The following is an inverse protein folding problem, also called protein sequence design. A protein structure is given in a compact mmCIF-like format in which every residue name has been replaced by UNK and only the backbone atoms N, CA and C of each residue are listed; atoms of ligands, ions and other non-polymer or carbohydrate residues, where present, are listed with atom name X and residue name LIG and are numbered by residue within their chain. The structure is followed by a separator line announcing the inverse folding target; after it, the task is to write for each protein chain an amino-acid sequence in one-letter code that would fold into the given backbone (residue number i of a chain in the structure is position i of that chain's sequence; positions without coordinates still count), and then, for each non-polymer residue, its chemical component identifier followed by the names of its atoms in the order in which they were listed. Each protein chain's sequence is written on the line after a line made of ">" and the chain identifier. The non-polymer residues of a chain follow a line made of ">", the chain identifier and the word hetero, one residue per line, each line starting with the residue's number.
data_IF_645919065813
#
_entry.id   IF_645919065813
#
_cell.length_a   1.000
_cell.length_b   1.000
_cell.length_c   1.000
_cell.angle_alpha   90.00
_cell.angle_beta   90.00
_cell.angle_gamma   90.00
#
_symmetry.space_group_name_H-M   'P 1'
#
loop_
_entity.id
_entity.type
_entity.pdbx_description
1 polymer ?
#
# COMPACT_ATOMS: atom_id res chain seq x y z
N UNK A 1 8.91 -2.98 13.63
CA UNK A 1 9.25 -3.00 11.47
C UNK A 1 8.64 -4.80 11.68
N UNK A 2 7.46 -4.93 12.27
CA UNK A 2 6.43 -6.35 11.84
C UNK A 2 6.39 -6.02 10.43
N UNK A 3 5.48 -5.09 10.57
CA UNK A 3 4.95 -4.71 9.09
C UNK A 3 5.55 -5.03 7.76
N UNK A 4 6.47 -4.23 7.53
CA UNK A 4 6.90 -4.28 6.50
C UNK A 4 7.77 -5.69 5.65
N UNK A 5 7.97 -6.40 7.21
CA UNK A 5 8.52 -7.83 6.79
C UNK A 5 7.54 -8.64 6.44
N UNK A 6 6.33 -8.47 6.70
CA UNK A 6 5.05 -9.22 6.78
C UNK A 6 4.39 -8.95 5.27
N UNK A 7 4.29 -7.51 5.20
CA UNK A 7 4.45 -7.06 3.22
C UNK A 7 5.45 -8.06 2.68
N UNK A 8 6.84 -7.72 3.15
CA UNK A 8 7.61 -8.60 2.03
C UNK A 8 7.34 -9.87 1.70
N UNK A 9 7.17 -10.44 3.13
CA UNK A 9 6.65 -12.47 2.38
C UNK A 9 5.21 -12.74 1.71
N UNK A 10 4.52 -11.22 1.97
CA UNK A 10 3.05 -11.47 1.29
C UNK A 10 3.36 -11.53 0.10
N UNK A 11 4.37 -10.37 -0.46
CA UNK A 11 4.62 -10.61 -1.80
C UNK A 11 5.70 -11.80 -2.45
N UNK A 12 6.57 -12.37 -1.90
CA UNK A 12 7.38 -13.25 -2.08
C UNK A 12 6.25 -14.30 -1.65
N UNK A 13 5.34 -15.10 -1.42
CA UNK A 13 3.98 -15.56 -1.58
C UNK A 13 2.88 -15.73 -2.60
N UNK A 14 2.97 -14.31 -3.09
CA UNK A 14 2.10 -13.78 -4.35
C UNK A 14 2.68 -14.58 -5.32
N UNK A 15 3.99 -14.67 -5.78
CA UNK A 15 5.06 -14.59 -7.28
C UNK A 15 5.24 -16.52 -6.88
N UNK A 16 5.32 -16.83 -5.61
CA UNK A 16 5.63 -18.25 -5.70
C UNK A 16 3.91 -19.18 -6.13
N UNK A 17 2.84 -18.24 -5.58
CA UNK A 17 1.70 -19.37 -5.90
C UNK A 17 1.27 -19.34 -7.03
N UNK A 18 1.45 -18.23 -8.19
CA UNK A 18 0.91 -17.98 -9.66
C UNK A 18 0.30 -18.86 -10.01
N UNK A 19 -1.54 -18.30 -10.07
CA UNK A 19 -2.07 -18.06 -11.20
C UNK A 19 -2.48 -16.27 -11.16
N UNK A 20 -2.27 -15.74 -12.78
CA UNK A 20 -3.02 -15.32 -13.24
C UNK A 20 -3.39 -13.31 -12.32
N UNK A 21 -3.49 -13.27 -10.92
CA UNK A 21 -4.21 -13.29 -9.98
C UNK A 21 -3.35 -11.32 -9.71
N UNK A 22 -4.10 -10.06 -9.99
CA UNK A 22 -4.07 -9.44 -9.44
C UNK A 22 -4.26 -9.45 -8.21
N UNK A 23 -3.28 -9.01 -6.89
CA UNK A 23 -3.16 -8.87 -5.61
C UNK A 23 -3.08 -7.30 -5.40
N UNK A 24 -3.66 -6.67 -4.52
CA UNK A 24 -3.73 -5.05 -3.99
C UNK A 24 -3.77 -5.46 -2.88
N UNK A 25 -2.39 -4.70 -2.44
CA UNK A 25 -2.31 -4.62 -0.62
C UNK A 25 -2.53 -3.26 -0.74
N UNK A 26 -3.32 -2.68 0.27
CA UNK A 26 -4.02 -1.61 1.04
C UNK A 26 -3.27 -1.12 2.40
N UNK A 27 -2.82 -0.53 2.52
CA UNK A 27 -2.20 0.00 3.87
C UNK A 27 -2.88 1.57 4.58
N UNK A 28 -3.34 1.07 5.61
CA UNK A 28 -4.21 1.90 6.14
C UNK A 28 -3.61 2.52 7.58
N UNK A 29 -3.62 3.63 7.60
CA UNK A 29 -2.82 4.46 9.06
C UNK A 29 -3.81 4.56 10.29
N UNK A 30 -3.81 4.90 11.16
CA UNK A 30 -4.64 4.58 12.50
C UNK A 30 -6.11 5.79 12.56
N UNK A 31 -5.85 6.69 11.37
CA UNK A 31 -7.26 7.48 11.06
C UNK A 31 -8.05 6.50 10.14
N UNK A 32 -7.89 5.53 10.10
CA UNK A 32 -8.51 4.36 9.12
C UNK A 32 -8.12 5.28 7.49
N UNK A 33 -7.34 5.78 7.23
CA UNK A 33 -7.05 6.63 5.79
C UNK A 33 -6.16 5.69 4.91
N UNK A 34 -6.26 5.62 3.94
CA UNK A 34 -5.86 4.59 2.80
C UNK A 34 -4.11 5.79 2.55
N UNK A 35 -2.85 5.02 2.73
CA UNK A 35 -1.59 5.96 2.81
C UNK A 35 -1.05 5.46 1.63
N UNK A 36 -1.33 4.27 1.07
CA UNK A 36 -0.57 3.41 0.25
C UNK A 36 -0.89 2.42 -0.29
N UNK A 37 -0.96 1.81 -1.80
CA UNK A 37 -1.47 1.04 -2.49
C UNK A 37 -0.19 0.23 -2.68
N UNK A 38 -0.12 -1.13 -2.28
CA UNK A 38 0.77 -2.10 -3.93
C UNK A 38 0.12 -2.70 -4.63
N UNK A 39 0.18 -2.89 -6.10
CA UNK A 39 -0.04 -4.00 -6.83
C UNK A 39 0.43 -4.65 -7.47
N UNK A 40 0.38 -5.81 -7.29
CA UNK A 40 1.28 -7.40 -7.47
C UNK A 40 0.80 -7.96 -8.44
N UNK A 41 1.20 -8.00 -9.55
CA UNK A 41 0.92 -8.92 -10.85
C UNK A 41 1.90 -9.85 -10.94
N UNK A 42 1.67 -10.99 -11.81
CA UNK A 42 2.94 -11.86 -12.34
C UNK A 42 4.20 -11.21 -13.41
N UNK A 43 4.07 -10.47 -13.85
CA UNK A 43 4.83 -9.35 -14.25
C UNK A 43 5.73 -8.15 -13.90
N UNK A 44 4.59 -7.89 -12.61
CA UNK A 44 5.47 -6.50 -12.14
C UNK A 44 4.57 -6.55 -10.61
N UNK A 45 5.31 -5.66 -10.26
CA UNK A 45 4.70 -4.97 -8.53
C UNK A 45 4.77 -3.39 -9.07
N UNK A 46 3.80 -2.76 -8.65
CA UNK A 46 3.45 -1.41 -8.84
C UNK A 46 3.19 -0.73 -7.43
N UNK A 47 4.27 0.19 -6.71
CA UNK A 47 3.89 1.11 -5.51
C UNK A 47 3.12 2.51 -6.01
N UNK A 48 2.34 2.62 -4.62
CA UNK A 48 1.64 4.14 -4.65
C UNK A 48 1.39 4.57 -3.40
N UNK A 49 1.60 5.54 -3.12
CA UNK A 49 1.39 6.55 -1.93
C UNK A 49 0.29 7.24 -2.02
N UNK A 50 -0.46 7.53 -1.50
CA UNK A 50 -2.14 8.58 -0.90
C UNK A 50 -1.52 9.93 -0.79
N UNK A 51 -1.68 11.12 -0.91
CA UNK A 51 -1.41 12.54 -0.60
C UNK A 51 -2.74 12.90 -0.11
N UNK A 52 -2.96 13.66 1.27
CA UNK A 52 -4.24 14.17 1.87
C UNK A 52 -3.74 15.31 2.32
N UNK A 53 -4.81 16.51 1.26
CA UNK A 53 -4.75 17.69 1.63
C UNK A 53 -5.63 17.65 2.88
N UNK A 54 -5.32 18.23 4.30
CA UNK A 54 -6.38 19.26 4.81
C UNK A 54 -6.71 20.85 4.61
N UNK A 55 -7.73 21.09 4.20
CA UNK A 55 -7.49 22.38 4.15
C UNK A 55 -8.27 23.01 5.74
N UNK A 56 -7.92 24.28 5.93
CA UNK A 56 -8.50 24.46 6.76
C UNK A 56 -9.89 24.32 8.09
N UNK A 57 -11.15 24.04 7.10
CA UNK A 57 -12.18 23.42 7.18
C UNK A 57 -12.68 22.34 7.14
N UNK A 58 -12.22 21.43 7.94
CA UNK A 58 -12.77 19.82 8.42
C UNK A 58 -12.95 18.79 7.34
N UNK A 59 -13.04 19.07 6.02
CA UNK A 59 -12.95 18.11 4.99
C UNK A 59 -11.71 17.52 4.69
N UNK A 60 -11.02 16.56 5.25
CA UNK A 60 -10.06 15.72 4.45
C UNK A 60 -10.33 15.29 2.86
N UNK A 61 -9.54 15.85 2.03
CA UNK A 61 -9.53 14.95 0.37
C UNK A 61 -8.81 14.44 -0.20
N UNK A 62 -8.77 13.02 -0.43
CA UNK A 62 -7.98 12.44 -1.04
C UNK A 62 -7.17 12.99 -2.34
N UNK A 63 -6.10 13.69 -2.47
CA UNK A 63 -5.91 14.43 -3.53
C UNK A 63 -5.30 13.42 -4.74
N UNK A 64 -4.16 12.69 -4.37
CA UNK A 64 -3.59 12.26 -5.85
C UNK A 64 -3.00 10.87 -5.27
N UNK A 65 -3.11 9.93 -6.01
CA UNK A 65 -2.57 8.58 -5.93
C UNK A 65 -1.25 8.57 -6.92
N UNK A 66 0.00 8.80 -6.33
CA UNK A 66 1.33 8.75 -6.81
C UNK A 66 2.65 7.13 -6.82
N UNK A 67 2.61 7.25 -7.79
CA UNK A 67 3.32 6.36 -8.12
C UNK A 67 4.48 6.21 -7.45
N UNK A 68 5.34 5.75 -7.09
CA UNK A 68 6.40 5.75 -6.09
C UNK A 68 7.63 4.31 -5.95
N UNK A 69 8.82 4.64 -5.35
CA UNK A 69 9.43 3.44 -5.71
C UNK A 69 9.36 2.70 -4.18
N UNK A 70 10.06 1.46 -4.30
CA UNK A 70 9.47 0.33 -2.95
C UNK A 70 10.54 1.26 -1.59
N UNK A 71 11.33 1.80 -2.03
CA UNK A 71 11.85 2.22 -0.69
C UNK A 71 11.56 3.21 -0.13
N UNK A 72 10.14 4.44 -0.95
CA UNK A 72 9.53 5.41 -0.44
C UNK A 72 8.06 4.50 0.36
N UNK A 73 7.41 3.58 -0.80
CA UNK A 73 7.00 2.46 -0.43
C UNK A 73 6.93 1.59 1.08
N UNK A 74 8.39 1.47 1.32
CA UNK A 74 8.73 0.81 3.03
C UNK A 74 8.51 1.87 4.01
N UNK A 75 8.48 3.33 3.42
CA UNK A 75 8.47 3.92 4.31
C UNK A 75 6.85 4.27 4.97
N UNK A 76 5.81 4.25 3.71
CA UNK A 76 4.39 4.09 4.29
C UNK A 76 3.87 2.60 5.03
N UNK A 77 4.84 1.60 4.68
CA UNK A 77 4.86 0.45 6.15
C UNK A 77 4.73 0.72 7.53
N UNK A 78 5.87 1.78 7.48
CA UNK A 78 6.19 1.79 8.81
C UNK A 78 5.18 2.73 9.70
N UNK A 79 4.45 3.35 8.74
CA UNK A 79 2.83 4.30 9.26
C UNK A 79 1.54 3.53 9.18
N UNK A 80 1.85 2.52 8.73
CA UNK A 80 0.61 1.55 8.90
C UNK A 80 0.19 0.93 10.03
N UNK A 81 -1.44 1.32 10.08
CA UNK A 81 -1.77 0.47 11.16
C UNK A 81 -2.58 -0.80 10.67
N UNK A 82 -2.94 -0.93 9.49
CA UNK A 82 -3.96 -1.92 9.16
C UNK A 82 -3.50 -2.08 7.67
N UNK A 83 -3.49 -3.29 7.25
CA UNK A 83 -3.43 -4.02 6.07
C UNK A 83 -4.30 -4.82 5.77
N UNK A 84 -4.86 -4.62 4.07
CA UNK A 84 -5.94 -5.46 3.55
C UNK A 84 -5.30 -5.80 2.26
N UNK A 85 -6.20 -6.91 1.61
CA UNK A 85 -5.19 -7.43 0.41
C UNK A 85 -6.50 -7.82 0.28
N UNK A 86 -6.54 -7.30 -1.33
CA UNK A 86 -8.10 -7.41 -2.19
C UNK A 86 -7.20 -8.74 -3.57
N UNK A 87 -8.12 -9.94 -3.74
CA UNK A 87 -7.42 -10.61 -4.85
C UNK A 87 -8.40 -10.97 -5.80
#
# INVERSE_FOLDING_TARGET
>A
MLIDKFINNLIDKIFAINKEDVSIITLINKDDEVIAETIISVNSISFYEYEYSRNSNEVKWKVEKKKVDSNTFNLCCKFAHKIEVIK
#
